data_IF_642935495968
#
_entry.id   IF_642935495968
#
_cell.length_a   1.000
_cell.length_b   1.000
_cell.length_c   1.000
_cell.angle_alpha   90.00
_cell.angle_beta   90.00
_cell.angle_gamma   90.00
#
_symmetry.space_group_name_H-M   'P 1'
#
loop_
_entity.id
_entity.type
_entity.pdbx_description
1 polymer ?
#
# COMPACT_ATOMS: atom_id res chain seq x y z
N UNK A 1 24.79 -1.12 -14.04
CA UNK A 1 23.59 -0.53 -13.71
C UNK A 1 23.91 -0.82 -11.95
N UNK A 2 23.10 0.09 -11.38
CA UNK A 2 22.88 0.07 -9.65
C UNK A 2 22.05 -1.23 -9.29
N UNK A 3 22.66 -2.39 -8.71
CA UNK A 3 22.52 -3.54 -7.69
C UNK A 3 21.15 -2.69 -6.73
N UNK A 4 19.97 -3.60 -6.52
CA UNK A 4 19.04 -3.35 -5.78
C UNK A 4 19.49 -3.91 -4.63
N UNK A 5 19.17 -3.88 -3.63
CA UNK A 5 19.20 -4.70 -1.86
C UNK A 5 17.44 -5.10 -1.79
N UNK A 6 17.37 -6.02 -1.77
CA UNK A 6 16.10 -6.91 -0.88
C UNK A 6 16.14 -6.94 0.37
N UNK A 7 15.79 -5.65 1.67
CA UNK A 7 15.78 -6.48 3.17
C UNK A 7 14.59 -6.01 3.99
N UNK A 8 15.09 -6.55 5.32
CA UNK A 8 13.54 -6.27 6.04
C UNK A 8 13.71 -4.80 6.16
N UNK A 9 12.36 -4.03 6.34
CA UNK A 9 12.29 -2.65 7.13
C UNK A 9 12.50 -2.52 8.30
N UNK A 10 13.04 -1.34 8.37
CA UNK A 10 13.17 -0.83 9.79
C UNK A 10 12.96 0.97 10.40
N UNK A 11 12.46 0.79 11.09
CA UNK A 11 11.61 1.98 11.52
C UNK A 11 12.43 3.21 10.73
N UNK A 12 13.57 3.55 10.66
CA UNK A 12 14.49 4.47 10.28
C UNK A 12 14.42 4.83 8.47
N UNK A 13 13.41 3.77 7.79
CA UNK A 13 13.30 3.81 6.77
C UNK A 13 11.98 4.70 6.34
N UNK A 14 11.22 5.27 7.15
CA UNK A 14 9.66 5.47 6.95
C UNK A 14 9.98 6.86 6.35
N UNK A 15 10.82 7.63 6.29
CA UNK A 15 11.23 9.06 5.07
C UNK A 15 11.54 8.16 3.61
N UNK A 16 12.04 7.46 3.43
CA UNK A 16 12.36 7.05 2.01
C UNK A 16 11.04 6.65 1.70
N UNK A 17 10.36 5.29 2.61
CA UNK A 17 9.36 4.99 2.16
C UNK A 17 8.33 5.82 1.74
N UNK A 18 8.23 6.55 2.74
CA UNK A 18 6.99 8.04 2.67
C UNK A 18 7.22 8.70 0.84
N UNK A 19 8.63 8.91 0.90
CA UNK A 19 9.07 9.43 -0.50
C UNK A 19 8.45 8.18 -1.85
N UNK A 20 8.69 7.21 -1.40
CA UNK A 20 8.16 5.77 -2.46
C UNK A 20 6.84 6.26 -2.48
N UNK A 21 6.01 6.19 -1.41
CA UNK A 21 4.45 6.11 -1.26
C UNK A 21 4.19 7.90 -2.70
N UNK A 22 4.75 9.42 -2.05
CA UNK A 22 4.67 10.05 -2.69
C UNK A 22 4.90 10.10 -4.09
N UNK A 23 5.65 9.60 -4.60
CA UNK A 23 6.65 9.58 -5.89
C UNK A 23 5.39 8.16 -6.22
N UNK A 24 4.79 7.60 -6.22
CA UNK A 24 3.87 6.54 -6.78
C UNK A 24 2.77 6.94 -6.57
N UNK A 25 2.27 8.02 -5.88
CA UNK A 25 0.82 8.33 -5.02
C UNK A 25 -0.33 8.81 -6.20
N UNK A 26 0.30 9.40 -7.89
CA UNK A 26 -0.91 9.16 -8.49
C UNK A 26 -1.56 8.04 -9.28
N UNK A 27 -1.47 7.17 -8.96
CA UNK A 27 -1.39 5.74 -9.74
C UNK A 27 -0.93 5.29 -10.31
N UNK A 28 0.19 5.21 -9.28
CA UNK A 28 1.44 4.31 -9.66
C UNK A 28 2.46 5.41 -10.58
N UNK A 29 2.01 6.48 -10.90
CA UNK A 29 2.78 8.07 -10.97
C UNK A 29 3.19 9.20 -9.89
N UNK A 30 3.97 10.01 -10.34
CA UNK A 30 4.47 11.14 -9.61
C UNK A 30 3.53 11.44 -9.01
N UNK A 31 2.97 11.81 -7.90
CA UNK A 31 2.21 12.67 -6.93
C UNK A 31 2.28 13.31 -6.44
N UNK A 32 3.65 13.87 -6.46
CA UNK A 32 4.52 15.14 -5.60
C UNK A 32 3.98 16.46 -5.74
N UNK A 33 3.38 16.86 -6.95
CA UNK A 33 3.04 17.73 -8.15
C UNK A 33 1.20 18.13 -7.26
N UNK A 34 0.80 16.72 -6.88
CA UNK A 34 -0.68 16.93 -6.09
C UNK A 34 -0.40 17.05 -4.49
N UNK A 35 0.41 16.80 -3.91
CA UNK A 35 0.82 17.00 -2.43
C UNK A 35 1.45 17.57 -1.72
N UNK A 36 2.00 18.71 -2.27
CA UNK A 36 2.62 20.03 -2.07
C UNK A 36 2.52 20.69 -0.77
N UNK A 37 1.04 20.69 -0.59
CA UNK A 37 0.84 20.98 0.95
C UNK A 37 0.94 19.90 1.90
N UNK A 38 1.09 18.78 2.10
CA UNK A 38 1.66 17.34 3.13
C UNK A 38 1.72 16.21 2.01
N UNK A 39 2.88 16.29 1.47
CA UNK A 39 3.80 15.11 1.17
C UNK A 39 3.81 13.81 1.91
N UNK A 40 3.42 13.79 2.95
CA UNK A 40 3.23 13.00 3.77
C UNK A 40 2.07 12.40 3.94
N UNK A 41 1.11 13.03 3.67
CA UNK A 41 -0.17 12.86 3.63
C UNK A 41 -0.66 10.98 3.54
N UNK A 42 -0.48 10.65 2.20
CA UNK A 42 -0.61 9.09 1.83
C UNK A 42 0.21 8.06 2.99
N UNK A 43 1.38 8.76 3.29
CA UNK A 43 2.55 7.86 3.68
C UNK A 43 2.18 7.19 5.47
N UNK A 44 1.21 8.61 5.67
CA UNK A 44 0.89 8.06 7.17
C UNK A 44 -0.18 7.23 7.12
N UNK A 45 -1.07 6.62 5.99
CA UNK A 45 -2.02 5.39 5.54
C UNK A 45 -1.15 4.40 5.22
N UNK A 46 -0.73 4.40 4.35
CA UNK A 46 0.20 3.00 3.34
C UNK A 46 1.44 2.84 3.44
N UNK A 47 2.16 3.59 4.54
CA UNK A 47 3.37 3.10 5.17
C UNK A 47 3.95 3.35 6.47
N UNK A 48 3.20 4.10 7.45
CA UNK A 48 3.57 4.19 8.62
C UNK A 48 3.33 2.55 9.51
N UNK A 49 1.81 2.20 9.68
CA UNK A 49 0.99 1.44 10.35
C UNK A 49 1.51 0.45 9.69
N UNK A 50 1.77 -0.40 8.98
CA UNK A 50 2.79 -1.44 8.34
C UNK A 50 4.01 -1.89 9.09
N UNK A 51 4.86 -0.42 8.81
CA UNK A 51 6.37 -0.08 9.09
C UNK A 51 5.95 -0.82 11.07
N UNK A 52 5.06 -0.14 11.45
CA UNK A 52 4.56 -0.03 13.16
C UNK A 52 3.99 -1.74 13.72
N UNK A 53 3.16 -2.25 12.83
CA UNK A 53 2.12 -3.13 13.47
C UNK A 53 3.00 -4.54 12.48
N UNK A 54 3.52 -4.19 11.60
CA UNK A 54 3.77 -5.61 10.70
C UNK A 54 5.20 -5.75 10.17
N UNK A 55 5.89 -5.52 11.30
CA UNK A 55 7.33 -5.68 10.45
C UNK A 55 8.00 -6.50 9.95
N UNK A 56 7.80 -7.53 10.57
CA UNK A 56 8.18 -9.16 9.68
C UNK A 56 7.70 -9.24 8.54
N UNK A 57 6.51 -8.54 8.04
CA UNK A 57 6.03 -8.58 6.75
C UNK A 57 6.15 -7.39 5.68
N UNK A 58 7.55 -6.37 6.23
CA UNK A 58 7.72 -5.22 5.85
C UNK A 58 9.12 -5.76 5.15
N UNK A 59 9.16 -5.16 3.87
CA UNK A 59 10.78 -5.17 3.03
C UNK A 59 10.50 -3.57 2.30
N UNK A 60 12.07 -3.84 2.29
CA UNK A 60 12.29 -2.39 1.98
C UNK A 60 12.95 -2.70 0.29
N UNK A 61 13.24 -2.55 -0.58
CA UNK A 61 14.29 -2.39 -2.15
C UNK A 61 15.24 -0.93 -1.68
N UNK A 62 16.43 -0.74 -1.84
CA UNK A 62 17.42 0.33 -1.41
C UNK A 62 18.40 0.18 -2.67
N UNK A 63 18.58 1.00 -3.64
CA UNK A 63 20.03 1.29 -4.39
C UNK A 63 21.46 2.23 -3.42
N UNK A 64 21.76 2.67 -4.29
CA UNK A 64 22.78 3.98 -4.17
C UNK A 64 22.36 5.22 -3.46
N UNK A 65 21.28 5.17 -3.85
CA UNK A 65 20.76 6.25 -4.05
C UNK A 65 19.51 6.71 -2.59
N UNK A 66 19.49 5.39 -2.26
CA UNK A 66 18.52 5.38 -0.90
C UNK A 66 17.41 4.65 -1.22
N UNK A 67 16.44 4.42 0.02
CA UNK A 67 15.12 3.51 -0.32
C UNK A 67 14.45 3.54 -2.03
N UNK A 68 14.35 2.71 -2.77
CA UNK A 68 13.75 3.04 -4.13
C UNK A 68 12.47 2.17 -4.19
N UNK A 69 11.81 1.48 -3.25
CA UNK A 69 10.64 1.06 -2.94
C UNK A 69 10.15 0.02 -1.54
N UNK A 70 9.32 -0.45 -1.31
CA UNK A 70 8.69 -1.11 -0.51
C UNK A 70 7.37 -2.16 -1.04
N UNK A 71 7.88 -3.34 -0.22
CA UNK A 71 6.30 -4.34 -0.22
C UNK A 71 6.14 -4.22 1.24
N UNK A 72 4.50 -4.32 1.73
CA UNK A 72 3.77 -4.55 3.03
C UNK A 72 3.00 -5.89 2.83
N UNK A 73 2.70 -6.87 3.55
CA UNK A 73 1.74 -6.95 4.08
C UNK A 73 1.10 -7.14 5.32
N UNK A 74 0.09 -7.05 5.73
CA UNK A 74 -0.62 -7.91 6.89
C UNK A 74 -1.11 -8.89 7.09
N UNK A 75 -1.03 -9.60 8.12
CA UNK A 75 -1.53 -11.03 8.45
C UNK A 75 -2.99 -11.12 8.12
N UNK A 76 -3.99 -10.19 8.84
CA UNK A 76 -5.18 -10.38 8.83
C UNK A 76 -5.65 -8.95 8.84
N UNK A 77 -6.45 -8.65 7.95
CA UNK A 77 -6.85 -7.34 7.54
C UNK A 77 -7.99 -6.87 8.26
N UNK A 78 -8.42 -7.48 9.04
CA UNK A 78 -9.90 -7.31 10.23
C UNK A 78 -8.62 -6.46 11.13
N UNK A 79 -8.02 -7.42 11.81
CA UNK A 79 -6.86 -7.29 12.97
C UNK A 79 -6.06 -6.16 12.64
N UNK A 80 -5.46 -5.72 11.50
CA UNK A 80 -4.65 -4.78 11.03
C UNK A 80 -5.90 -3.51 11.15
N UNK A 81 -6.68 -3.43 10.86
CA UNK A 81 -7.87 -2.05 10.73
C UNK A 81 -8.06 -1.84 12.29
N UNK A 82 -8.36 -2.79 12.99
CA UNK A 82 -8.93 -2.67 14.20
C UNK A 82 -7.83 -2.09 14.83
N UNK A 83 -6.40 -2.44 14.69
CA UNK A 83 -5.27 -1.69 15.43
C UNK A 83 -5.11 -0.23 15.42
N UNK A 84 -5.17 -0.30 13.99
CA UNK A 84 -4.89 1.31 13.19
C UNK A 84 -5.81 2.21 13.75
N UNK A 85 -7.11 1.84 13.87
CA UNK A 85 -8.03 2.57 14.71
C UNK A 85 -8.02 3.12 15.86
N UNK A 86 -7.45 1.91 16.13
CA UNK A 86 -7.06 2.02 18.17
C UNK A 86 -6.07 2.79 18.42
N UNK A 87 -5.11 2.39 17.74
CA UNK A 87 -3.79 2.93 18.16
C UNK A 87 -2.56 4.04 17.15
N UNK A 88 -3.16 4.00 16.06
CA UNK A 88 -2.74 5.03 14.60
C UNK A 88 -3.55 6.26 14.44
N UNK A 89 -5.23 6.23 14.29
CA UNK A 89 -5.79 6.85 13.62
C UNK A 89 -6.16 8.14 14.60
N UNK A 90 -6.28 7.89 16.00
CA UNK A 90 -6.76 8.88 16.70
C UNK A 90 -5.39 10.33 17.00
N UNK A 91 -4.42 9.71 16.48
CA UNK A 91 -3.30 10.77 16.61
C UNK A 91 -3.15 11.32 15.29
N UNK A 92 -3.87 10.78 14.26
CA UNK A 92 -3.63 11.36 12.60
C UNK A 92 -4.97 12.42 12.88
N UNK A 93 -5.86 12.09 13.36
CA UNK A 93 -7.35 13.38 13.64
C UNK A 93 -7.37 14.17 14.44
N UNK A 94 -6.14 14.15 15.24
CA UNK A 94 -6.02 15.33 16.62
C UNK A 94 -5.01 15.88 15.85
N UNK A 95 -3.94 15.80 14.92
CA UNK A 95 -3.39 16.53 13.90
C UNK A 95 -3.77 16.76 12.64
N UNK A 96 -4.49 16.09 12.21
CA UNK A 96 -5.50 16.81 11.08
C UNK A 96 -6.77 16.70 11.11
N UNK A 97 -7.53 17.55 11.23
CA UNK A 97 -8.85 17.99 11.57
C UNK A 97 -9.06 17.54 10.34
N UNK A 98 -10.69 17.58 10.06
CA UNK A 98 -11.14 16.95 9.02
C UNK A 98 -11.43 18.60 8.27
N UNK A 99 -11.13 18.30 7.19
CA UNK A 99 -11.68 19.63 6.20
C UNK A 99 -12.72 20.23 6.14
N UNK A 100 -12.55 21.38 6.45
CA UNK A 100 -14.16 22.31 5.93
C UNK A 100 -13.86 22.73 4.57
N UNK A 101 -15.25 22.80 4.25
CA UNK A 101 -15.69 23.58 3.17
C UNK A 101 -16.30 22.71 1.87
N UNK A 102 -16.49 22.35 0.56
CA UNK A 102 -16.72 21.77 -0.27
C UNK A 102 -15.80 20.85 -0.76
N UNK A 103 -15.97 19.56 -0.40
CA UNK A 103 -15.13 18.35 -0.96
C UNK A 103 -14.85 18.65 -2.35
N UNK A 104 -15.53 18.93 -3.39
CA UNK A 104 -15.02 18.99 -4.37
C UNK A 104 -13.77 20.20 -5.08
N UNK A 105 -13.66 20.77 -4.05
CA UNK A 105 -12.50 22.14 -3.79
C UNK A 105 -11.26 21.71 -2.69
N UNK A 106 -11.09 20.26 -2.64
CA UNK A 106 -10.15 20.31 -1.27
C UNK A 106 -8.94 19.65 -2.20
N UNK A 107 -7.88 20.05 -2.07
CA UNK A 107 -6.52 19.69 -2.34
C UNK A 107 -6.61 17.89 -2.28
N UNK A 108 -5.42 17.31 -2.99
CA UNK A 108 -5.49 15.82 -2.61
C UNK A 108 -4.76 15.40 -1.30
N UNK A 109 -3.89 16.15 -0.55
CA UNK A 109 -4.11 15.97 0.93
C UNK A 109 -5.23 16.33 1.70
N UNK A 110 -5.71 17.24 1.33
CA UNK A 110 -7.25 17.31 2.41
C UNK A 110 -8.59 16.48 2.29
N UNK A 111 -8.19 15.74 0.88
CA UNK A 111 -8.89 14.39 0.68
C UNK A 111 -8.29 12.96 1.27
N UNK A 112 -7.31 12.88 1.35
CA UNK A 112 -7.08 12.18 2.38
C UNK A 112 -6.64 12.40 3.53
N UNK A 113 -6.40 13.75 4.15
CA UNK A 113 -6.67 14.01 6.02
C UNK A 113 -8.43 13.34 6.03
N UNK A 114 -9.17 13.51 4.88
CA UNK A 114 -10.42 13.39 5.15
C UNK A 114 -11.01 11.94 5.44
N UNK A 115 -10.19 11.22 4.66
CA UNK A 115 -9.83 9.44 5.00
C UNK A 115 -9.41 9.16 5.96
N UNK A 116 -8.08 9.90 6.58
CA UNK A 116 -7.86 9.59 8.29
C UNK A 116 -9.28 9.65 9.34
N UNK A 117 -10.64 10.24 9.24
CA UNK A 117 -11.83 10.52 9.79
C UNK A 117 -12.74 9.74 8.98
N UNK A 118 -12.36 9.41 7.80
CA UNK A 118 -13.90 8.88 7.39
C UNK A 118 -13.02 6.77 6.53
N UNK A 119 -11.96 6.79 7.17
CA UNK A 119 -11.46 5.42 6.50
C UNK A 119 -12.50 4.51 6.01
N UNK A 120 -12.03 3.87 4.72
CA UNK A 120 -12.38 2.82 4.01
C UNK A 120 -12.00 1.54 4.19
N UNK A 121 -12.38 0.66 5.14
CA UNK A 121 -11.92 -0.97 5.27
C UNK A 121 -12.09 -1.74 4.05
N UNK A 122 -12.51 -1.43 2.87
CA UNK A 122 -13.04 -2.23 2.15
C UNK A 122 -11.98 -3.70 2.40
N UNK A 123 -12.53 -4.84 2.31
CA UNK A 123 -12.38 -6.14 2.57
C UNK A 123 -13.06 -6.94 1.46
N UNK A 124 -12.89 -7.83 0.35
CA UNK A 124 -13.18 -8.73 -0.69
C UNK A 124 -13.58 -9.79 0.19
N UNK A 125 -15.12 -10.05 -0.63
CA UNK A 125 -15.41 -11.95 -0.19
C UNK A 125 -14.82 -12.49 -1.28
N UNK A 126 -14.32 -13.89 -0.55
CA UNK A 126 -14.73 -14.35 0.23
C UNK A 126 -13.15 -14.35 1.23
N UNK A 127 -13.78 -13.19 2.27
CA UNK A 127 -12.60 -12.81 3.32
C UNK A 127 -11.65 -14.24 3.74
N UNK A 128 -12.60 -15.24 4.31
CA UNK A 128 -11.59 -16.35 5.03
C UNK A 128 -10.82 -16.76 4.02
N UNK A 129 -10.77 -17.12 2.70
CA UNK A 129 -10.08 -17.41 1.91
C UNK A 129 -8.86 -16.43 1.00
N UNK A 130 -8.99 -15.12 1.46
CA UNK A 130 -7.75 -13.86 1.50
C UNK A 130 -7.83 -13.15 2.15
N UNK A 131 -7.45 -13.56 3.96
CA UNK A 131 -7.52 -12.33 5.02
C UNK A 131 -6.89 -11.79 5.15
N UNK A 132 -5.55 -12.41 4.25
CA UNK A 132 -3.98 -10.71 4.58
C UNK A 132 -4.43 -10.13 3.05
N UNK A 133 -3.76 -8.76 3.22
CA UNK A 133 -3.71 -7.89 2.36
C UNK A 133 -2.03 -7.34 2.18
N UNK A 134 -1.97 -6.86 0.84
CA UNK A 134 -0.66 -6.36 0.22
C UNK A 134 -0.66 -4.91 -0.07
N UNK A 135 0.57 -4.62 0.17
CA UNK A 135 0.51 -3.37 -0.29
C UNK A 135 2.29 -3.17 -1.10
N UNK A 136 2.63 -2.56 -2.33
CA UNK A 136 3.87 -2.61 -3.22
C UNK A 136 3.76 -1.23 -3.99
N UNK A 137 5.15 -0.17 -3.77
CA UNK A 137 5.52 0.62 -4.42
C UNK A 137 6.98 0.84 -5.12
N UNK A 138 7.41 0.80 -6.05
CA UNK A 138 8.66 1.08 -6.93
C UNK A 138 8.68 2.35 -7.13
N UNK A 139 9.70 2.95 -7.38
CA UNK A 139 10.46 4.32 -8.19
C UNK A 139 10.54 3.10 -9.44
N UNK A 140 10.35 4.29 -10.74
CA UNK A 140 10.35 4.17 -11.92
C UNK A 140 11.66 3.65 -11.89
N UNK A 141 13.20 3.93 -11.43
CA UNK A 141 14.26 3.45 -11.20
C UNK A 141 14.62 2.11 -11.23
N UNK A 142 13.59 1.64 -10.44
CA UNK A 142 13.98 0.01 -10.10
C UNK A 142 12.69 -0.97 -10.59
N UNK A 143 11.55 -0.13 -11.53
CA UNK A 143 10.88 -1.41 -12.40
C UNK A 143 11.03 -1.60 -13.05
N UNK A 144 10.78 -2.86 -14.02
CA UNK A 144 11.00 -3.53 -14.93
C UNK A 144 12.38 -4.29 -14.75
N UNK A 145 12.98 -4.48 -13.43
CA UNK A 145 13.97 -5.39 -13.46
C UNK A 145 14.35 -6.70 -12.31
N UNK A 146 12.31 -7.18 -12.34
CA UNK A 146 11.79 -8.18 -11.50
C UNK A 146 12.21 -8.12 -10.01
N UNK A 147 12.19 -7.05 -9.35
CA UNK A 147 12.54 -6.53 -8.08
C UNK A 147 10.98 -6.72 -7.30
N UNK A 148 10.17 -6.18 -7.80
CA UNK A 148 8.21 -6.39 -7.19
C UNK A 148 8.14 -7.75 -7.57
N UNK A 149 8.30 -8.46 -8.09
CA UNK A 149 7.93 -10.30 -8.18
C UNK A 149 8.47 -10.34 -6.73
N UNK A 150 9.89 -10.46 -6.80
CA UNK A 150 10.92 -10.97 -5.78
C UNK A 150 10.54 -10.56 -4.21
N UNK A 151 9.91 -8.77 -4.42
CA UNK A 151 9.34 -8.83 -2.80
C UNK A 151 8.47 -9.27 -2.30
N UNK A 152 7.31 -9.01 -3.48
CA UNK A 152 5.75 -9.58 -3.22
C UNK A 152 5.84 -11.26 -2.94
N UNK A 153 6.63 -11.75 -3.52
CA UNK A 153 7.02 -13.66 -3.65
C UNK A 153 7.47 -13.89 -2.27
N UNK A 154 8.40 -12.91 -1.61
CA UNK A 154 8.92 -13.09 -0.53
C UNK A 154 7.99 -12.57 1.37
N UNK A 155 7.07 -11.61 0.96
CA UNK A 155 5.94 -11.40 1.42
C UNK A 155 4.81 -12.41 1.71
N UNK A 156 4.54 -12.94 0.20
CA UNK A 156 3.74 -14.02 0.16
C UNK A 156 4.25 -14.93 0.82
N UNK A 157 4.97 -15.41 0.76
CA UNK A 157 6.12 -16.49 1.49
C UNK A 157 5.96 -16.46 3.36
N UNK A 158 6.02 -15.47 3.57
CA UNK A 158 6.10 -15.31 4.75
C UNK A 158 4.91 -15.04 5.80
N UNK A 159 3.79 -14.45 5.09
CA UNK A 159 2.14 -15.20 5.16
C UNK A 159 1.78 -16.47 5.00
N UNK A 160 2.14 -17.43 3.94
CA UNK A 160 2.06 -18.69 4.10
C UNK A 160 2.81 -19.59 5.36
N UNK A 161 4.08 -18.74 5.70
CA UNK A 161 4.37 -19.57 6.76
C UNK A 161 4.11 -19.38 8.31
N UNK A 162 3.48 -18.29 8.35
CA UNK A 162 1.85 -18.19 9.31
C UNK A 162 0.59 -18.67 9.55
N UNK A 163 0.62 -19.17 8.15
CA UNK A 163 -1.02 -20.03 7.70
C UNK A 163 -1.86 -19.08 7.53
N UNK A 164 -1.18 -17.94 6.44
CA UNK A 164 -2.20 -17.46 5.97
C UNK A 164 -2.88 -18.25 4.82
N UNK A 165 -4.00 -18.14 4.11
CA UNK A 165 -4.98 -19.22 2.94
C UNK A 165 -4.68 -18.42 2.24
N UNK A 166 -4.84 -16.80 1.49
CA UNK A 166 -4.50 -16.36 0.54
C UNK A 166 -4.35 -14.79 1.22
N UNK A 167 -3.74 -13.85 -0.05
CA UNK A 167 -3.91 -12.63 -0.08
C UNK A 167 -4.49 -11.48 -0.68
N UNK A 168 -5.39 -10.25 -0.48
CA UNK A 168 -5.56 -9.53 -1.94
C UNK A 168 -4.87 -8.28 -1.59
N UNK A 169 -5.42 -7.93 -2.92
CA UNK A 169 -4.67 -6.25 -3.31
C UNK A 169 -5.93 -5.61 -3.52
N UNK A 170 -5.81 -4.39 -3.32
CA UNK A 170 -6.52 -3.13 -4.05
C UNK A 170 -5.79 -2.55 -5.06
N UNK A 171 -6.15 -2.23 -6.37
CA UNK A 171 -5.70 -1.73 -7.48
C UNK A 171 -6.35 -0.67 -8.00
N UNK A 172 -6.60 0.42 -7.98
CA UNK A 172 -7.26 1.59 -9.37
C UNK A 172 -7.40 0.99 -10.82
N UNK A 173 -8.28 1.41 -11.28
CA UNK A 173 -8.41 0.96 -12.55
C UNK A 173 -7.74 1.73 -13.27
N UNK A 174 -7.30 2.59 -13.28
CA UNK A 174 -6.61 3.54 -13.98
C UNK A 174 -5.32 3.07 -14.49
N UNK A 175 -4.99 2.37 -13.33
CA UNK A 175 -3.23 1.83 -13.11
C UNK A 175 -3.12 0.33 -13.63
N UNK A 176 -3.65 0.25 -15.33
CA UNK A 176 -3.45 -1.11 -16.18
C UNK A 176 -2.06 -1.80 -15.99
N UNK A 177 -0.77 -0.64 -15.95
CA UNK A 177 0.56 -1.64 -15.90
C UNK A 177 0.22 -2.61 -14.51
N UNK A 178 -0.17 -2.21 -13.27
CA UNK A 178 0.10 -3.07 -11.92
C UNK A 178 -0.97 -3.71 -12.22
N UNK A 179 -2.54 -4.28 -12.51
CA UNK A 179 -3.52 -4.65 -12.79
C UNK A 179 -2.24 -5.65 -13.75
N UNK A 180 -1.78 -5.58 -15.20
CA UNK A 180 -0.96 -6.72 -15.97
C UNK A 180 -0.07 -7.49 -14.99
N UNK A 181 0.83 -6.74 -14.06
CA UNK A 181 1.69 -7.25 -13.09
C UNK A 181 1.07 -8.29 -12.40
N UNK A 182 0.40 -7.85 -11.61
CA UNK A 182 -0.40 -8.71 -10.45
C UNK A 182 -0.94 -9.92 -11.21
N UNK A 183 -1.70 -10.18 -12.42
CA UNK A 183 -2.12 -11.11 -13.18
C UNK A 183 -1.33 -12.14 -13.39
N UNK A 184 0.12 -11.60 -14.04
CA UNK A 184 0.82 -12.56 -14.28
C UNK A 184 1.97 -12.78 -13.13
N UNK A 185 1.52 -12.56 -11.69
CA UNK A 185 1.94 -13.15 -10.55
C UNK A 185 1.03 -14.02 -10.20
N UNK A 186 -0.16 -14.53 -11.04
CA UNK A 186 -1.41 -15.43 -10.55
C UNK A 186 -2.02 -14.92 -9.56
N UNK A 187 -2.53 -13.76 -8.98
CA UNK A 187 -3.78 -12.99 -9.02
C UNK A 187 -4.60 -12.90 -9.90
N UNK A 188 -6.04 -13.20 -9.08
CA UNK A 188 -7.25 -13.52 -10.33
C UNK A 188 -7.91 -12.45 -9.51
N UNK A 189 -8.99 -11.60 -10.22
CA UNK A 189 -10.46 -10.90 -9.82
C UNK A 189 -11.20 -10.94 -8.81
N UNK A 190 -11.44 -10.64 -7.85
CA UNK A 190 -12.20 -10.82 -7.34
C UNK A 190 -13.22 -9.78 -7.02
N UNK A 191 -13.29 -8.23 -7.09
CA UNK A 191 -14.77 -7.78 -7.16
C UNK A 191 -13.67 -6.26 -7.63
N UNK A 192 -14.78 -5.75 -8.39
CA UNK A 192 -14.68 -4.36 -8.90
C UNK A 192 -15.66 -3.18 -8.33
N UNK A 193 -14.92 -2.22 -7.66
CA UNK A 193 -15.88 -1.27 -6.46
C UNK A 193 -15.67 -0.07 -7.48
N UNK A 194 -16.72 1.29 -7.53
CA UNK A 194 -16.95 2.26 -8.33
C UNK A 194 -16.09 1.98 -9.54
N UNK A 195 -15.88 3.16 -10.30
CA UNK A 195 -15.16 2.99 -11.52
C UNK A 195 -14.67 4.44 -12.22
N UNK A 196 -13.57 4.61 -12.86
CA UNK A 196 -13.25 5.80 -13.35
C UNK A 196 -12.26 5.91 -12.63
N UNK A 197 -11.61 6.99 -12.21
CA UNK A 197 -10.07 7.07 -11.09
C UNK A 197 -10.43 6.54 -9.93
N UNK A 198 -12.27 6.83 -9.22
CA UNK A 198 -12.33 6.15 -8.47
C UNK A 198 -12.37 4.64 -7.83
N UNK A 199 -12.36 4.00 -9.24
CA UNK A 199 -12.91 2.55 -9.16
C UNK A 199 -11.51 2.15 -8.95
N UNK A 200 -12.04 0.63 -8.14
CA UNK A 200 -10.71 -0.08 -7.71
C UNK A 200 -10.82 -1.28 -8.09
N UNK A 201 -9.71 -1.95 -8.30
CA UNK A 201 -10.21 -3.91 -8.97
C UNK A 201 -9.19 -4.48 -7.45
N UNK A 202 -10.01 -5.54 -6.96
CA UNK A 202 -9.40 -5.90 -5.90
C UNK A 202 -9.38 -7.43 -6.89
N UNK A 203 -7.87 -7.60 -5.94
CA UNK A 203 -7.18 -9.10 -6.97
C UNK A 203 -6.46 -9.64 -5.66
N UNK A 204 -7.16 -11.55 -5.74
CA UNK A 204 -6.77 -12.10 -4.95
C UNK A 204 -6.09 -13.23 -5.52
N UNK A 205 -4.98 -13.94 -4.37
CA UNK A 205 -4.29 -15.08 -4.29
C UNK A 205 -4.58 -16.09 -3.34
N UNK A 206 -4.57 -17.16 -3.88
CA UNK A 206 -4.45 -18.66 -2.81
C UNK A 206 -2.60 -18.61 -3.13
N UNK A 207 -2.35 -18.97 -1.23
CA UNK A 207 -0.87 -19.11 -0.89
C UNK A 207 -1.02 -20.61 -0.44
N UNK A 208 -2.09 -21.00 -0.37
CA UNK A 208 -2.37 -22.93 0.06
C UNK A 208 -1.21 -23.34 -1.27
N UNK A 209 -0.73 -24.60 -0.96
CA UNK A 209 -0.28 -25.69 -1.49
C UNK A 209 -0.74 -26.14 -2.77
#
# INVERSE_FOLDING_TARGET
MNECLIRSARFGDLPGAYHVCLKTGNYGQDGEPYYRDDPDALGRIFVGPYLAFEPYLSLILEDREGVCGYAFGAFDSKAFFAHYEKEWRPALCAQFPLPQGDPAQWTRAQQVHSWYHQPDYFMPEPYEAYPSHLHIDLLARAQGRGYGRRMLEQVMERLRERGSPGAHLGVSLVNTPAVGFYERLGFRELIRVGSGQDGCIYLGKSLSL
#
